data_IF_677839657485
#
_entry.id   IF_677839657485
#
_cell.length_a   1.000
_cell.length_b   1.000
_cell.length_c   1.000
_cell.angle_alpha   90.00
_cell.angle_beta   90.00
_cell.angle_gamma   90.00
#
_symmetry.space_group_name_H-M   'P 1'
#
loop_
_entity.id
_entity.type
_entity.pdbx_description
1 polymer ?
#
# COMPACT_ATOMS: atom_id res chain seq x y z
N UNK A 1 -13.13 8.46 -22.34
CA UNK A 1 -12.76 10.00 -22.08
C UNK A 1 -13.49 10.84 -21.16
N UNK A 2 -13.36 10.83 -19.74
CA UNK A 2 -14.13 11.44 -18.83
C UNK A 2 -13.77 12.96 -18.91
N UNK A 3 -14.76 14.05 -18.44
CA UNK A 3 -14.72 15.34 -17.97
C UNK A 3 -14.97 15.46 -16.36
N UNK A 4 -13.64 16.36 -15.52
CA UNK A 4 -13.89 15.83 -14.21
C UNK A 4 -13.65 18.11 -14.09
N UNK A 5 -14.46 18.19 -13.24
CA UNK A 5 -14.58 19.73 -12.77
C UNK A 5 -13.35 20.00 -11.98
N UNK A 6 -12.39 20.51 -12.02
CA UNK A 6 -11.37 20.89 -11.68
C UNK A 6 -11.94 21.96 -10.37
N UNK A 7 -11.24 20.98 -8.79
CA UNK A 7 -11.54 21.52 -7.59
C UNK A 7 -10.96 22.61 -7.25
N UNK A 8 -9.86 23.47 -8.15
CA UNK A 8 -9.47 24.45 -7.63
C UNK A 8 -10.04 26.11 -8.37
N UNK A 9 -10.83 25.83 -9.88
CA UNK A 9 -10.93 27.07 -10.78
C UNK A 9 -12.28 26.80 -10.84
N UNK A 10 -12.84 25.32 -10.63
CA UNK A 10 -14.34 25.37 -10.94
C UNK A 10 -14.80 24.70 -12.21
N UNK A 11 -13.78 25.42 -13.13
CA UNK A 11 -14.33 24.63 -14.47
C UNK A 11 -14.04 22.96 -15.20
N UNK A 12 -15.08 23.05 -15.86
CA UNK A 12 -14.73 21.71 -16.15
C UNK A 12 -13.71 21.45 -17.73
N UNK A 13 -13.03 20.45 -17.28
CA UNK A 13 -11.55 19.71 -17.93
C UNK A 13 -11.61 18.80 -18.73
N UNK A 14 -11.31 18.00 -19.67
CA UNK A 14 -10.67 16.65 -20.22
C UNK A 14 -9.71 16.05 -19.36
N UNK A 15 -9.97 14.59 -18.96
CA UNK A 15 -10.17 13.84 -17.98
C UNK A 15 -9.55 12.30 -18.37
N UNK A 16 -8.10 11.88 -18.02
CA UNK A 16 -7.71 10.77 -18.91
C UNK A 16 -7.77 9.42 -17.50
N UNK A 17 -8.68 10.01 -16.42
CA UNK A 17 -8.75 8.83 -15.12
C UNK A 17 -7.46 8.96 -14.06
N UNK A 18 -6.06 10.19 -14.77
CA UNK A 18 -4.88 10.03 -13.72
C UNK A 18 -5.53 11.23 -12.98
N UNK A 19 -4.86 11.38 -11.65
CA UNK A 19 -4.97 12.41 -10.70
C UNK A 19 -3.90 13.43 -10.91
N UNK A 20 -3.18 13.11 -11.40
CA UNK A 20 -1.74 13.96 -11.88
C UNK A 20 -2.04 15.22 -13.41
N UNK A 21 -3.44 14.55 -13.59
CA UNK A 21 -3.69 15.57 -15.16
C UNK A 21 -4.26 17.04 -15.11
N UNK A 22 -4.09 17.80 -15.31
CA UNK A 22 -3.60 19.06 -15.51
C UNK A 22 -4.99 19.68 -16.06
N UNK A 23 -5.55 20.89 -15.41
CA UNK A 23 -6.87 21.73 -15.63
C UNK A 23 -6.44 22.61 -17.09
N UNK A 24 -6.98 22.55 -17.87
CA UNK A 24 -6.74 23.05 -19.37
C UNK A 24 -6.93 24.98 -19.50
N UNK A 25 -7.61 24.92 -18.03
CA UNK A 25 -7.77 26.24 -17.83
C UNK A 25 -6.91 26.99 -17.00
N UNK A 26 -6.69 26.64 -15.95
CA UNK A 26 -5.90 26.93 -14.83
C UNK A 26 -4.19 26.30 -14.42
N UNK A 27 -4.14 25.12 -15.54
CA UNK A 27 -2.51 24.53 -15.07
C UNK A 27 -2.38 23.89 -13.79
N UNK A 28 -3.00 23.46 -12.69
CA UNK A 28 -3.37 22.93 -11.50
C UNK A 28 -3.96 21.46 -11.94
N UNK A 29 -3.71 20.93 -11.02
CA UNK A 29 -3.64 19.40 -11.09
C UNK A 29 -5.26 19.07 -10.56
N UNK A 30 -6.04 18.15 -11.26
CA UNK A 30 -7.80 17.72 -11.35
C UNK A 30 -7.50 16.73 -10.16
N UNK A 31 -6.25 16.22 -9.73
CA UNK A 31 -6.20 15.32 -8.47
C UNK A 31 -6.90 15.90 -7.31
N UNK A 32 -6.61 17.25 -7.04
CA UNK A 32 -6.71 17.80 -5.62
C UNK A 32 -6.69 16.76 -4.51
N UNK A 33 -7.42 16.52 -3.54
CA UNK A 33 -7.16 16.03 -2.30
C UNK A 33 -7.21 14.52 -2.89
N UNK A 34 -7.75 13.90 -3.63
CA UNK A 34 -7.06 12.61 -4.21
C UNK A 34 -5.68 12.17 -4.51
N UNK A 35 -4.83 13.61 -4.83
CA UNK A 35 -3.27 13.60 -5.09
C UNK A 35 -2.69 13.36 -3.79
N UNK A 36 -2.96 14.40 -2.98
CA UNK A 36 -2.37 14.15 -1.12
C UNK A 36 -2.39 12.71 -0.28
N UNK A 37 -4.04 12.33 -1.04
CA UNK A 37 -4.74 11.08 -0.26
C UNK A 37 -3.71 9.58 -0.94
N UNK A 38 -3.12 9.96 -2.38
CA UNK A 38 -1.93 8.83 -3.11
C UNK A 38 -0.69 8.95 -1.89
N UNK A 39 -0.27 10.41 -1.89
CA UNK A 39 1.01 10.43 -1.47
C UNK A 39 0.76 9.93 0.29
N UNK A 40 -0.20 9.77 0.77
CA UNK A 40 -0.18 9.58 1.90
C UNK A 40 -0.24 8.14 2.19
N UNK A 41 -1.29 7.58 1.23
CA UNK A 41 -0.74 5.79 0.79
C UNK A 41 0.00 5.39 0.56
N UNK A 42 1.22 6.23 -0.30
CA UNK A 42 2.23 5.31 -0.71
C UNK A 42 3.18 5.99 0.74
N UNK A 43 3.76 6.73 1.39
CA UNK A 43 3.76 6.81 2.60
C UNK A 43 3.42 5.75 3.34
N UNK A 44 2.73 5.61 4.12
CA UNK A 44 1.65 4.11 4.68
C UNK A 44 2.56 3.32 4.11
N UNK A 45 2.20 3.07 2.77
CA UNK A 45 3.13 1.59 2.49
C UNK A 45 4.12 1.09 2.86
N UNK A 46 5.21 2.15 2.65
CA UNK A 46 6.38 2.48 2.99
C UNK A 46 7.08 2.34 4.34
N UNK A 47 5.76 2.88 5.33
CA UNK A 47 6.27 2.86 6.79
C UNK A 47 5.40 1.39 7.16
N UNK A 48 4.54 1.30 6.25
CA UNK A 48 4.39 -0.43 6.64
C UNK A 48 5.39 -1.92 6.55
N UNK A 49 5.69 -1.11 4.99
CA UNK A 49 7.17 -2.34 4.72
C UNK A 49 7.85 -1.83 5.75
N UNK A 50 8.56 -0.64 6.10
CA UNK A 50 9.60 -0.77 6.69
C UNK A 50 9.84 -1.13 8.51
N UNK A 51 8.01 -1.58 8.87
CA UNK A 51 7.61 -1.61 10.34
C UNK A 51 7.75 -2.81 10.20
N UNK A 52 7.24 -3.61 9.25
CA UNK A 52 7.18 -5.01 9.11
C UNK A 52 8.45 -5.60 10.16
N UNK A 53 8.04 -6.73 11.23
CA UNK A 53 8.38 -7.25 11.80
C UNK A 53 9.96 -8.71 11.51
N UNK A 54 9.64 -8.69 10.12
CA UNK A 54 10.79 -9.17 10.01
C UNK A 54 11.85 -8.38 8.63
N UNK A 55 11.32 -7.44 8.72
CA UNK A 55 11.67 -6.57 7.23
C UNK A 55 13.65 -6.36 7.99
N UNK A 56 14.45 -6.86 6.88
CA UNK A 56 15.62 -5.90 6.86
C UNK A 56 16.39 -4.77 7.08
N UNK A 57 16.87 -4.02 7.62
CA UNK A 57 17.15 -2.84 7.41
C UNK A 57 18.56 -3.01 6.57
N UNK A 58 18.65 -2.15 6.18
CA UNK A 58 20.20 -2.08 5.45
C UNK A 58 21.41 -1.90 6.90
N UNK A 59 20.74 -1.08 8.03
CA UNK A 59 21.70 -0.68 9.22
C UNK A 59 21.24 -1.50 9.81
N UNK A 60 20.54 -2.89 9.63
CA UNK A 60 21.03 -4.13 10.52
C UNK A 60 21.83 -4.25 10.89
N UNK A 61 23.11 -4.72 12.20
CA UNK A 61 24.09 -6.07 12.32
C UNK A 61 23.77 -7.28 11.98
N UNK A 62 24.46 -7.82 10.81
CA UNK A 62 24.21 -9.13 10.70
C UNK A 62 23.95 -10.46 11.47
N UNK A 63 24.01 -10.12 12.68
CA UNK A 63 24.05 -11.49 13.80
C UNK A 63 21.77 -10.82 13.86
N UNK A 64 21.15 -9.63 13.76
CA UNK A 64 20.18 -9.59 13.87
C UNK A 64 19.66 -9.68 12.60
N UNK A 65 20.24 -9.34 11.42
CA UNK A 65 19.99 -10.08 9.86
C UNK A 65 19.45 -11.51 9.96
N UNK A 66 20.48 -12.44 10.46
CA UNK A 66 20.74 -13.74 10.79
C UNK A 66 19.13 -14.23 11.97
N UNK A 67 19.12 -13.59 12.94
CA UNK A 67 17.89 -13.74 13.70
C UNK A 67 16.52 -13.43 12.62
N UNK A 68 16.32 -12.23 12.62
CA UNK A 68 15.15 -11.66 11.74
C UNK A 68 14.84 -12.90 10.64
N UNK A 69 15.70 -13.38 9.50
CA UNK A 69 15.52 -14.63 8.65
C UNK A 69 15.23 -15.97 9.56
N UNK A 70 15.55 -16.01 10.57
CA UNK A 70 15.41 -17.45 11.23
C UNK A 70 13.89 -16.94 11.87
N UNK A 71 13.77 -16.11 12.37
CA UNK A 71 11.94 -15.94 12.98
C UNK A 71 11.23 -15.96 11.68
N UNK A 72 11.38 -15.02 10.37
CA UNK A 72 10.37 -15.35 9.21
C UNK A 72 10.50 -16.47 8.85
N UNK A 73 11.26 -17.36 8.87
CA UNK A 73 10.89 -18.85 8.79
C UNK A 73 10.09 -19.57 9.54
N UNK A 74 10.01 -19.62 10.76
CA UNK A 74 9.14 -19.86 11.93
C UNK A 74 8.31 -19.60 11.93
N UNK A 75 7.91 -18.23 11.63
CA UNK A 75 6.70 -17.53 11.30
C UNK A 75 6.01 -17.97 10.53
N UNK A 76 6.80 -18.05 8.95
CA UNK A 76 5.61 -18.54 8.02
C UNK A 76 5.45 -20.22 7.92
N UNK A 77 6.08 -21.38 8.84
CA UNK A 77 5.88 -22.34 9.25
C UNK A 77 4.45 -22.42 9.97
N UNK A 78 4.79 -21.56 10.79
CA UNK A 78 3.71 -21.22 11.97
C UNK A 78 2.16 -21.05 11.25
N UNK A 79 2.18 -19.98 10.31
CA UNK A 79 0.91 -19.20 9.56
C UNK A 79 0.78 -20.44 8.95
N UNK A 80 1.31 -21.36 7.74
CA UNK A 80 1.16 -22.65 7.11
C UNK A 80 0.51 -23.56 7.80
N UNK A 81 0.58 -23.92 9.04
CA UNK A 81 -0.33 -24.58 10.16
C UNK A 81 -1.27 -24.32 10.81
N UNK A 82 -1.14 -22.85 10.78
CA UNK A 82 -3.04 -22.17 11.40
C UNK A 82 -3.71 -21.82 10.71
N UNK A 83 -3.19 -21.84 9.13
CA UNK A 83 -4.08 -21.89 7.98
C UNK A 83 -4.89 -23.27 7.66
N UNK A 84 -3.75 -24.07 7.70
CA UNK A 84 -4.30 -25.87 7.69
C UNK A 84 -5.26 -26.01 8.01
N UNK A 85 -4.96 -25.78 9.66
CA UNK A 85 -6.42 -25.98 10.77
C UNK A 85 -6.95 -25.22 10.86
N UNK A 86 -7.01 -24.04 10.77
CA UNK A 86 -7.95 -22.64 10.07
C UNK A 86 -9.12 -23.97 8.46
N UNK A 87 -8.15 -24.29 7.82
CA UNK A 87 -9.03 -24.75 6.54
C UNK A 87 -9.68 -25.85 7.27
N UNK A 88 -9.09 -26.86 7.85
CA UNK A 88 -9.92 -28.02 8.20
C UNK A 88 -11.40 -27.64 8.99
N UNK A 89 -10.82 -27.12 10.42
CA UNK A 89 -12.30 -26.49 10.77
C UNK A 89 -13.20 -25.96 9.84
N UNK A 90 -13.11 -25.06 8.81
CA UNK A 90 -14.06 -24.29 7.97
C UNK A 90 -14.70 -25.86 6.84
N UNK A 91 -14.04 -26.54 6.71
CA UNK A 91 -14.21 -27.92 5.79
C UNK A 91 -14.83 -28.68 6.44
N UNK A 92 -14.97 -29.07 7.65
CA UNK A 92 -15.80 -29.77 8.75
C UNK A 92 -17.19 -29.00 7.96
N UNK A 93 -18.04 -30.03 8.12
CA UNK A 93 -19.80 -29.05 8.42
C UNK A 93 -20.15 -29.92 9.80
N UNK A 94 -20.47 -28.53 10.20
CA UNK A 94 -20.87 -28.56 11.74
C UNK A 94 -22.31 -29.57 11.76
#
# INVERSE_FOLDING_TARGET
MGQKKCPHCGKWSNWEMNVTDRCEHCGQTLGGKDLENQEKREKDKLKNEEDWLFNIHENDSSIVVGLKKVGNFFYTIFMAIISFILWLIAALPG
#
